data_IF_682575120065
#
_entry.id   IF_682575120065
#
_cell.length_a   1.000
_cell.length_b   1.000
_cell.length_c   1.000
_cell.angle_alpha   90.00
_cell.angle_beta   90.00
_cell.angle_gamma   90.00
#
_symmetry.space_group_name_H-M   'P 1'
#
loop_
_entity.id
_entity.type
_entity.pdbx_description
1 polymer ?
#
# COMPACT_ATOMS: atom_id res chain seq x y z
N UNK A 1 39.12 -29.62 25.47
CA UNK A 1 38.31 -30.09 24.57
C UNK A 1 37.33 -30.47 24.19
N UNK A 2 36.76 -31.38 24.95
CA UNK A 2 35.27 -32.09 25.59
C UNK A 2 34.09 -31.11 25.78
N UNK A 3 34.31 -29.77 26.39
CA UNK A 3 33.18 -29.02 26.36
C UNK A 3 33.16 -27.82 25.31
N UNK A 4 33.63 -27.96 24.01
CA UNK A 4 33.97 -27.26 22.93
C UNK A 4 32.75 -28.24 22.18
N UNK A 5 32.97 -29.62 22.11
CA UNK A 5 32.11 -30.75 21.31
C UNK A 5 30.96 -30.50 21.83
N UNK A 6 30.61 -30.78 23.48
CA UNK A 6 29.26 -30.50 24.20
C UNK A 6 28.73 -29.01 23.64
N UNK A 7 29.32 -27.68 23.27
CA UNK A 7 28.86 -26.70 22.70
C UNK A 7 27.71 -27.10 21.31
N UNK A 8 29.02 -27.55 20.44
CA UNK A 8 28.62 -28.16 19.30
C UNK A 8 27.18 -29.18 19.11
N UNK A 9 27.83 -30.03 20.16
CA UNK A 9 26.11 -30.81 19.80
C UNK A 9 24.95 -30.00 20.38
N UNK A 10 24.98 -29.41 21.18
CA UNK A 10 23.63 -28.34 22.14
C UNK A 10 23.75 -27.45 20.49
N UNK A 11 23.88 -27.02 20.66
CA UNK A 11 24.15 -26.16 19.37
C UNK A 11 23.00 -26.69 17.82
N UNK A 12 23.59 -27.74 17.23
CA UNK A 12 23.17 -28.65 15.97
C UNK A 12 22.13 -29.14 16.76
N UNK A 13 21.40 -29.64 18.03
CA UNK A 13 20.29 -30.28 18.39
C UNK A 13 18.73 -29.10 18.39
N UNK A 14 19.78 -28.05 18.85
CA UNK A 14 18.78 -26.83 18.67
C UNK A 14 18.38 -26.22 17.06
N UNK A 15 19.56 -26.51 16.00
CA UNK A 15 19.40 -26.43 15.20
C UNK A 15 18.37 -27.69 14.07
N UNK A 16 18.52 -28.76 15.15
CA UNK A 16 17.62 -29.56 14.13
C UNK A 16 16.05 -29.85 15.08
N UNK A 17 15.82 -29.05 16.22
CA UNK A 17 14.54 -28.49 16.51
C UNK A 17 14.04 -27.74 15.94
N UNK A 18 14.49 -26.80 15.30
CA UNK A 18 13.82 -25.85 15.07
C UNK A 18 13.75 -25.94 13.77
N UNK A 19 14.29 -26.53 12.59
CA UNK A 19 14.00 -27.15 11.90
C UNK A 19 12.83 -28.51 11.62
N UNK A 20 12.42 -28.97 12.48
CA UNK A 20 11.58 -30.03 12.59
C UNK A 20 10.80 -29.30 13.33
N UNK A 21 10.55 -27.88 14.45
CA UNK A 21 9.40 -26.90 14.45
C UNK A 21 8.91 -26.24 13.09
N UNK A 22 9.69 -26.13 12.44
CA UNK A 22 9.27 -25.69 11.16
C UNK A 22 8.78 -26.60 9.91
N UNK A 23 9.42 -27.80 9.68
CA UNK A 23 8.75 -28.58 8.88
C UNK A 23 7.38 -29.19 9.34
N UNK A 24 7.41 -29.66 11.01
CA UNK A 24 6.04 -29.64 11.47
C UNK A 24 4.39 -28.55 11.31
N UNK A 25 4.93 -27.67 11.15
CA UNK A 25 4.31 -26.45 10.46
C UNK A 25 3.89 -26.13 8.68
N UNK A 26 4.98 -26.69 8.48
CA UNK A 26 4.95 -26.65 6.68
C UNK A 26 4.08 -27.92 6.76
N UNK A 27 4.04 -28.88 7.31
CA UNK A 27 2.84 -30.36 7.46
C UNK A 27 1.27 -29.41 7.97
N UNK A 28 1.32 -28.45 8.70
CA UNK A 28 0.02 -28.63 8.95
C UNK A 28 -0.95 -27.08 8.05
N UNK A 29 0.02 -26.35 7.33
CA UNK A 29 -0.69 -25.89 5.81
C UNK A 29 0.00 -26.09 5.14
N UNK A 30 -0.61 -25.73 3.74
CA UNK A 30 -1.07 -26.34 2.34
C UNK A 30 0.65 -26.13 1.65
N UNK A 31 1.62 -26.70 1.10
CA UNK A 31 2.97 -26.52 1.18
C UNK A 31 3.05 -25.00 -0.19
N UNK A 32 2.01 -24.68 -0.53
CA UNK A 32 1.89 -23.57 -1.55
C UNK A 32 1.75 -22.25 -0.45
N UNK A 33 1.09 -22.19 0.61
CA UNK A 33 0.77 -21.02 1.36
C UNK A 33 1.68 -21.12 2.44
N UNK A 34 2.60 -22.25 2.58
CA UNK A 34 3.94 -22.32 3.12
C UNK A 34 4.95 -21.53 2.53
N UNK A 35 5.24 -21.68 1.05
CA UNK A 35 6.34 -21.25 0.27
C UNK A 35 5.86 -19.33 0.11
N UNK A 36 4.44 -19.04 -0.16
CA UNK A 36 3.82 -17.98 -0.66
C UNK A 36 4.30 -17.27 1.12
N UNK A 37 3.91 -17.86 2.17
CA UNK A 37 4.32 -16.90 3.23
C UNK A 37 5.49 -17.01 3.71
N UNK A 38 7.23 -18.12 2.98
CA UNK A 38 8.00 -17.68 3.32
C UNK A 38 8.76 -16.97 2.56
N UNK A 39 7.92 -16.66 1.10
CA UNK A 39 8.50 -15.38 0.08
C UNK A 39 7.97 -14.49 0.50
N UNK A 40 7.09 -14.57 1.47
CA UNK A 40 6.78 -12.43 1.99
C UNK A 40 7.52 -12.34 3.09
N UNK A 41 8.14 -13.37 4.09
CA UNK A 41 8.97 -12.95 4.69
C UNK A 41 10.39 -12.44 4.37
N UNK A 42 10.30 -13.15 3.19
CA UNK A 42 11.94 -12.86 2.74
C UNK A 42 11.51 -11.64 1.49
N UNK A 43 10.58 -11.23 1.06
CA UNK A 43 10.56 -9.91 0.55
C UNK A 43 10.33 -8.62 1.60
N UNK A 44 9.56 -8.99 3.08
CA UNK A 44 9.78 -7.84 4.15
C UNK A 44 10.96 -7.58 4.57
N UNK A 45 12.01 -8.86 4.64
CA UNK A 45 13.49 -8.70 5.12
C UNK A 45 14.13 -7.72 4.15
N UNK A 46 14.05 -8.01 3.07
CA UNK A 46 14.32 -6.97 1.68
C UNK A 46 14.42 -5.97 1.38
N UNK A 47 13.19 -5.12 1.60
CA UNK A 47 12.36 -3.69 2.52
C UNK A 47 13.29 -3.60 3.45
N UNK A 48 12.92 -4.33 4.65
CA UNK A 48 14.21 -3.65 5.98
C UNK A 48 15.20 -3.57 6.10
N UNK A 49 15.92 -4.74 5.03
CA UNK A 49 17.46 -4.29 4.96
C UNK A 49 18.13 -3.27 4.37
N UNK A 50 17.30 -2.55 3.51
CA UNK A 50 17.65 -1.11 2.73
C UNK A 50 16.39 -0.09 3.09
N UNK A 51 17.25 1.04 4.19
CA UNK A 51 16.70 2.71 4.68
C UNK A 51 15.78 3.22 3.86
N UNK A 52 15.73 3.18 2.36
CA UNK A 52 15.00 3.93 1.57
C UNK A 52 13.85 2.95 1.28
N UNK A 53 13.89 1.80 0.92
CA UNK A 53 12.39 1.31 0.93
C UNK A 53 11.92 0.65 1.84
N UNK A 54 12.52 0.84 2.94
CA UNK A 54 12.08 0.83 4.31
C UNK A 54 11.33 2.06 4.86
N UNK A 55 11.68 3.44 4.62
CA UNK A 55 10.84 4.41 4.18
C UNK A 55 10.03 4.89 3.62
N UNK A 56 10.18 4.10 2.39
CA UNK A 56 8.81 4.25 1.36
C UNK A 56 7.79 3.27 2.42
N UNK A 57 8.35 1.94 2.78
CA UNK A 57 7.34 1.20 3.09
C UNK A 57 6.70 1.81 4.05
N UNK A 58 7.11 2.00 5.11
CA UNK A 58 6.80 2.89 6.41
C UNK A 58 5.92 3.62 6.17
N UNK A 59 6.23 4.73 5.35
CA UNK A 59 5.69 6.18 4.91
C UNK A 59 4.46 5.89 4.21
N UNK A 60 4.86 5.31 3.39
CA UNK A 60 3.04 4.69 2.51
C UNK A 60 2.34 4.21 3.24
N UNK A 61 2.41 2.93 4.50
CA UNK A 61 1.72 2.65 4.96
C UNK A 61 1.50 3.27 6.23
N UNK A 62 1.71 4.12 6.31
CA UNK A 62 1.03 5.34 7.66
C UNK A 62 0.55 6.13 6.96
N UNK A 63 0.29 6.67 5.96
CA UNK A 63 -0.10 7.69 4.94
C UNK A 63 -1.21 7.20 4.35
N UNK A 64 -1.33 5.83 3.97
CA UNK A 64 -3.05 5.26 3.54
C UNK A 64 -3.66 5.33 4.45
N UNK A 65 -2.83 4.86 5.85
CA UNK A 65 -4.10 4.34 7.06
C UNK A 65 -4.66 6.01 6.98
N UNK A 66 -3.48 6.90 7.75
CA UNK A 66 -3.95 7.93 7.72
C UNK A 66 -5.13 8.39 6.70
N UNK A 67 -4.94 8.15 5.60
CA UNK A 67 -6.06 9.20 4.99
C UNK A 67 -7.16 8.41 4.69
N UNK A 68 -6.82 6.97 4.72
CA UNK A 68 -8.35 6.32 5.02
C UNK A 68 -9.11 6.54 5.97
N UNK A 69 -7.96 6.61 7.36
CA UNK A 69 -8.95 7.13 8.80
C UNK A 69 -9.60 8.78 8.66
N UNK A 70 -9.13 9.29 8.00
CA UNK A 70 -9.89 10.54 7.36
C UNK A 70 -10.77 10.72 6.73
N UNK A 71 -11.23 9.72 5.23
CA UNK A 71 -12.06 9.57 4.96
C UNK A 71 -13.66 8.93 6.00
N UNK A 72 -12.94 8.07 6.69
CA UNK A 72 -13.78 7.27 7.78
C UNK A 72 -14.34 8.46 8.89
N UNK A 73 -13.41 9.10 9.15
CA UNK A 73 -14.07 10.13 10.44
C UNK A 73 -14.93 11.37 9.42
N UNK A 74 -14.70 11.59 8.23
CA UNK A 74 -15.43 12.46 7.65
C UNK A 74 -16.57 12.13 7.20
N UNK A 75 -16.77 10.71 7.08
CA UNK A 75 -18.26 9.76 6.77
C UNK A 75 -18.89 9.80 8.00
N UNK A 76 -18.55 9.59 8.75
CA UNK A 76 -19.25 9.56 10.17
C UNK A 76 -19.86 11.05 11.07
N UNK A 77 -18.89 11.62 10.66
CA UNK A 77 -19.26 13.23 10.70
C UNK A 77 -20.53 14.18 10.27
N UNK A 78 -20.46 13.55 9.01
CA UNK A 78 -21.65 13.47 7.77
C UNK A 78 -22.59 12.85 8.36
N UNK A 79 -22.76 11.21 8.20
CA UNK A 79 -23.61 10.33 8.37
C UNK A 79 -24.54 11.13 9.48
N UNK A 80 -23.86 11.07 10.84
CA UNK A 80 -24.22 11.96 11.76
C UNK A 80 -24.77 13.12 12.29
N UNK A 81 -24.88 14.06 11.17
CA UNK A 81 -25.27 15.15 10.62
C UNK A 81 -24.33 16.14 11.85
N UNK A 82 -23.25 16.14 12.50
CA UNK A 82 -22.37 16.44 13.16
C UNK A 82 -21.70 17.54 12.64
N UNK A 83 -21.46 17.51 11.14
CA UNK A 83 -20.68 18.47 10.67
C UNK A 83 -21.16 18.43 8.97
N UNK A 84 -21.53 19.68 8.15
CA UNK A 84 -21.29 19.51 7.17
C UNK A 84 -20.27 19.66 6.04
N UNK A 85 -20.31 19.31 4.69
CA UNK A 85 -19.49 19.35 4.00
C UNK A 85 -18.63 20.18 3.63
N UNK A 86 -18.75 21.12 3.95
CA UNK A 86 -18.22 22.61 3.76
C UNK A 86 -17.71 22.97 5.29
N UNK A 87 -17.80 21.94 6.24
CA UNK A 87 -17.24 22.13 7.53
C UNK A 87 -15.51 22.21 7.54
N UNK A 88 -14.78 23.45 8.22
CA UNK A 88 -13.74 23.57 8.23
C UNK A 88 -12.78 22.53 8.83
N UNK A 89 -13.37 21.67 9.69
CA UNK A 89 -12.88 20.63 10.37
C UNK A 89 -12.26 19.53 9.43
N UNK A 90 -13.44 18.97 8.62
CA UNK A 90 -13.42 18.26 7.35
C UNK A 90 -12.78 18.77 6.06
N UNK A 91 -12.67 19.57 6.03
CA UNK A 91 -11.35 20.69 5.07
C UNK A 91 -10.69 20.36 5.40
N UNK A 92 -9.57 20.32 7.08
CA UNK A 92 -8.43 20.43 7.72
C UNK A 92 -7.69 18.95 7.48
N UNK A 93 -8.73 18.01 6.91
CA UNK A 93 -8.63 16.73 7.04
C UNK A 93 -7.07 16.36 5.49
N UNK A 94 -6.04 15.52 6.42
CA UNK A 94 -5.61 15.71 4.80
C UNK A 94 -5.81 14.81 3.52
N UNK A 95 -6.42 13.82 3.99
CA UNK A 95 -7.14 12.63 2.71
C UNK A 95 -8.03 13.32 2.35
N UNK A 96 -8.93 14.16 2.97
CA UNK A 96 -10.34 15.31 2.66
C UNK A 96 -9.19 16.21 1.22
N UNK A 97 -8.65 16.84 1.57
CA UNK A 97 -7.58 17.85 0.96
C UNK A 97 -7.05 17.09 -0.10
N UNK A 98 -6.33 15.63 0.13
CA UNK A 98 -6.21 15.08 -1.28
C UNK A 98 -6.88 14.88 -2.11
N UNK A 99 -8.21 14.06 -1.54
CA UNK A 99 -9.59 13.94 -2.30
C UNK A 99 -9.90 15.23 -3.54
N UNK A 100 -9.90 16.25 -2.85
CA UNK A 100 -10.28 17.51 -3.37
C UNK A 100 -9.27 18.08 -4.67
N UNK A 101 -7.89 17.82 -4.43
CA UNK A 101 -6.83 17.78 -4.97
C UNK A 101 -7.18 16.96 -6.15
N UNK A 102 -7.34 16.07 -6.28
CA UNK A 102 -7.23 14.70 -7.18
C UNK A 102 -8.74 15.00 -7.95
N UNK A 103 -10.06 15.71 -7.36
CA UNK A 103 -10.75 15.80 -7.96
C UNK A 103 -10.93 17.38 -9.08
N UNK A 104 -10.41 18.22 -8.24
CA UNK A 104 -10.13 19.97 -8.84
C UNK A 104 -9.39 19.42 -10.55
N UNK A 105 -7.99 18.32 -9.76
CA UNK A 105 -7.11 18.60 -11.05
C UNK A 105 -7.74 17.62 -12.25
N UNK A 106 -9.05 17.26 -11.89
CA UNK A 106 -9.92 16.08 -13.21
C UNK A 106 -10.75 17.37 -13.87
N UNK A 107 -11.03 18.15 -12.94
CA UNK A 107 -12.10 18.85 -13.69
C UNK A 107 -13.55 18.28 -13.24
N UNK A 108 -13.68 17.44 -12.67
CA UNK A 108 -15.12 17.18 -12.05
C UNK A 108 -15.79 17.47 -10.78
N UNK A 109 -16.94 17.55 -10.97
CA UNK A 109 -17.96 18.36 -10.33
C UNK A 109 -18.04 17.69 -9.26
N UNK A 110 -17.51 18.76 -7.71
CA UNK A 110 -17.29 17.85 -6.54
C UNK A 110 -18.48 18.00 -5.96
N UNK A 111 -18.64 16.28 -5.34
CA UNK A 111 -19.83 16.20 -4.79
C UNK A 111 -19.05 15.71 -3.64
N UNK A 112 -18.28 16.40 -1.94
CA UNK A 112 -17.77 15.83 -1.28
C UNK A 112 -18.07 14.39 -0.68
N UNK A 113 -19.67 14.74 -0.21
CA UNK A 113 -20.40 13.64 0.60
C UNK A 113 -20.66 12.22 -0.52
N UNK A 114 -21.29 12.69 -1.52
CA UNK A 114 -21.50 11.33 -2.37
C UNK A 114 -19.57 10.92 -2.63
N UNK A 115 -18.39 11.74 -2.88
CA UNK A 115 -17.52 11.27 -3.38
C UNK A 115 -16.37 10.29 -2.39
N UNK A 116 -16.51 10.48 -0.74
CA UNK A 116 -16.37 10.21 -0.05
C UNK A 116 -16.91 8.88 0.53
N UNK A 117 -18.37 8.61 0.17
CA UNK A 117 -19.31 7.78 0.36
C UNK A 117 -18.73 6.75 -0.32
N UNK A 118 -18.65 7.41 -1.47
CA UNK A 118 -18.00 6.30 -2.90
C UNK A 118 -16.08 5.59 -2.06
N UNK A 119 -15.61 6.17 -1.77
CA UNK A 119 -14.21 5.49 -0.99
C UNK A 119 -14.67 5.01 0.04
N UNK A 120 -15.73 5.44 0.87
CA UNK A 120 -16.10 4.31 2.26
C UNK A 120 -16.48 3.03 1.71
N UNK A 121 -17.23 2.89 0.55
CA UNK A 121 -17.77 1.72 0.28
C UNK A 121 -17.21 0.68 -0.33
N UNK A 122 -15.60 1.25 -0.47
CA UNK A 122 -14.12 0.64 -1.45
C UNK A 122 -14.06 0.11 -0.20
N UNK A 123 -13.40 0.93 0.80
CA UNK A 123 -13.13 0.85 2.16
C UNK A 123 -13.34 -0.55 2.82
N UNK A 124 -14.48 -0.50 2.91
CA UNK A 124 -15.65 -1.67 3.57
C UNK A 124 -16.13 -2.85 2.70
N UNK A 125 -15.38 -2.85 1.61
CA UNK A 125 -15.36 -4.16 0.77
C UNK A 125 -13.92 -4.67 0.68
N UNK A 126 -12.70 -4.15 1.11
CA UNK A 126 -11.25 -4.58 1.13
C UNK A 126 -11.23 -5.60 2.20
N UNK A 127 -10.60 -6.72 1.64
CA UNK A 127 -10.69 -7.87 2.71
C UNK A 127 -9.37 -7.49 3.69
N UNK A 128 -9.88 -7.20 5.18
CA UNK A 128 -8.62 -6.75 6.46
C UNK A 128 -7.55 -5.54 5.49
N UNK A 129 -8.20 -4.32 5.77
CA UNK A 129 -7.68 -3.14 4.78
C UNK A 129 -6.46 -2.95 5.06
N UNK A 130 -5.58 -3.26 6.55
CA UNK A 130 -4.69 -3.66 7.24
C UNK A 130 -3.33 -4.31 6.31
N UNK A 131 -3.99 -5.63 6.22
CA UNK A 131 -3.03 -6.17 5.37
C UNK A 131 -3.48 -6.02 4.12
N UNK A 132 -3.87 -5.48 3.31
CA UNK A 132 -4.01 -5.10 1.79
C UNK A 132 -3.27 -4.05 2.19
N UNK A 133 -3.20 -2.85 2.55
CA UNK A 133 -2.29 -2.03 2.62
C UNK A 133 -1.10 -2.24 2.64
N UNK A 134 -0.28 -2.78 3.70
CA UNK A 134 0.46 -3.82 3.64
C UNK A 134 1.16 -4.24 2.72
N UNK A 135 0.51 -5.06 2.01
CA UNK A 135 0.40 -6.06 0.73
C UNK A 135 0.72 -5.29 -0.53
N UNK A 136 -0.07 -3.84 -0.84
CA UNK A 136 0.07 -2.60 -1.82
C UNK A 136 1.35 -2.15 -1.73
N UNK A 137 1.61 -1.88 -0.35
CA UNK A 137 3.12 -1.28 0.04
C UNK A 137 4.40 -2.40 -0.78
N UNK A 138 4.21 -3.14 0.14
CA UNK A 138 5.02 -4.74 -0.46
C UNK A 138 5.45 -4.81 -2.03
N UNK A 139 4.26 -4.81 -2.59
CA UNK A 139 4.05 -4.78 -3.84
C UNK A 139 4.45 -4.00 -4.44
N UNK A 140 4.50 -2.61 -4.35
CA UNK A 140 4.97 -1.47 -5.03
C UNK A 140 6.49 -1.29 -4.58
N UNK A 141 6.87 -1.41 -3.50
CA UNK A 141 8.62 -1.03 -2.57
C UNK A 141 9.26 -2.28 -3.77
N UNK A 142 8.87 -3.13 -4.13
CA UNK A 142 9.67 -4.58 -4.88
C UNK A 142 9.61 -4.31 -6.44
N UNK A 143 8.36 -4.15 -7.03
CA UNK A 143 8.28 -3.78 -8.41
C UNK A 143 8.98 -3.23 -9.24
N UNK A 144 9.09 -3.24 -10.17
CA UNK A 144 9.96 -2.23 -11.06
C UNK A 144 8.58 -1.14 -11.83
N UNK A 145 8.95 -0.18 -12.01
CA UNK A 145 10.21 0.36 -12.04
C UNK A 145 10.35 1.56 -10.38
N UNK A 146 9.36 1.14 -9.73
CA UNK A 146 9.59 1.56 -8.68
C UNK A 146 10.77 1.85 -7.35
N UNK A 147 11.32 0.37 -7.71
CA UNK A 147 11.96 -0.19 -6.78
C UNK A 147 13.40 0.74 -7.24
N UNK A 148 13.57 0.56 -8.70
CA UNK A 148 14.73 1.60 -9.06
C UNK A 148 14.30 3.19 -8.82
N UNK A 149 13.54 3.66 -8.79
CA UNK A 149 13.18 4.80 -7.96
C UNK A 149 13.43 5.15 -7.13
N UNK A 150 13.02 4.32 -6.18
CA UNK A 150 13.34 4.18 -4.30
C UNK A 150 14.78 4.07 -4.54
N UNK A 151 15.41 3.09 -4.73
CA UNK A 151 16.52 3.28 -4.76
C UNK A 151 17.43 3.99 -5.09
N UNK A 152 17.15 4.66 -6.15
CA UNK A 152 17.92 5.89 -6.84
C UNK A 152 18.12 5.37 -7.77
N UNK A 153 18.69 4.22 -8.57
CA UNK A 153 18.68 3.56 -9.39
C UNK A 153 18.42 4.01 -10.97
N UNK A 154 16.81 4.91 -11.02
CA UNK A 154 16.55 5.09 -11.53
C UNK A 154 16.09 6.65 -11.25
N UNK A 155 16.56 8.05 -11.62
CA UNK A 155 15.72 9.19 -11.61
C UNK A 155 14.79 9.44 -12.04
N UNK A 156 13.30 9.89 -11.74
CA UNK A 156 12.41 10.40 -12.47
C UNK A 156 13.01 11.93 -13.00
N UNK A 157 13.07 11.23 -14.28
CA UNK A 157 12.95 12.68 -16.09
C UNK A 157 12.41 14.14 -15.38
N UNK A 158 11.16 13.95 -14.55
CA UNK A 158 10.26 15.10 -14.25
C UNK A 158 9.86 15.11 -13.24
N UNK A 159 11.70 15.27 -12.12
CA UNK A 159 11.79 15.97 -10.90
C UNK A 159 11.30 16.98 -10.96
N UNK A 160 11.47 17.82 -11.61
CA UNK A 160 10.92 19.52 -11.60
C UNK A 160 9.50 19.50 -11.62
N UNK A 161 8.94 18.54 -11.81
CA UNK A 161 7.23 18.42 -11.80
C UNK A 161 6.36 18.34 -11.01
N UNK A 162 7.14 17.60 -9.75
CA UNK A 162 7.40 17.27 -8.09
C UNK A 162 7.22 17.73 -6.90
N UNK A 163 7.80 19.55 -7.48
CA UNK A 163 8.94 20.71 -6.68
C UNK A 163 8.42 21.97 -6.92
N UNK A 164 6.96 21.93 -7.39
CA UNK A 164 6.67 23.70 -8.26
C UNK A 164 6.76 24.39 -6.53
N UNK A 165 6.16 23.65 -5.50
CA UNK A 165 5.91 24.36 -4.25
C UNK A 165 6.72 24.06 -2.81
N UNK A 166 7.72 23.14 -3.45
CA UNK A 166 7.96 22.38 -2.40
C UNK A 166 9.43 22.94 -1.73
N UNK A 167 10.00 23.69 -0.59
CA UNK A 167 10.98 24.53 -0.63
C UNK A 167 12.56 23.69 0.06
N UNK A 168 12.57 21.83 -0.10
CA UNK A 168 12.95 21.03 0.66
C UNK A 168 14.17 20.49 -1.05
N UNK A 169 15.52 20.15 -0.23
CA UNK A 169 16.93 20.11 -1.43
C UNK A 169 16.04 18.86 -2.30
N UNK A 170 15.84 19.01 -3.87
CA UNK A 170 15.02 18.51 -4.29
C UNK A 170 15.60 16.71 -5.11
N UNK A 171 17.41 16.83 -4.61
CA UNK A 171 18.41 16.04 -4.92
C UNK A 171 18.31 15.05 -3.21
N UNK A 172 17.40 15.27 -2.55
CA UNK A 172 17.27 14.54 -0.89
C UNK A 172 16.25 13.41 -1.70
N UNK A 173 16.72 11.67 -1.51
CA UNK A 173 16.17 10.61 -1.51
C UNK A 173 14.49 10.70 -0.73
N UNK A 174 14.90 10.96 0.31
CA UNK A 174 13.61 11.28 1.07
C UNK A 174 12.45 12.04 0.35
N UNK A 175 13.04 13.11 0.20
CA UNK A 175 12.18 14.15 -0.76
C UNK A 175 11.63 12.93 -1.78
N UNK A 176 12.35 13.14 -2.87
CA UNK A 176 11.64 12.27 -3.78
C UNK A 176 11.10 10.61 -3.67
N UNK A 177 11.25 10.09 -2.56
CA UNK A 177 10.65 8.83 -1.72
C UNK A 177 8.61 9.61 -0.70
N UNK A 178 9.21 10.65 -0.43
CA UNK A 178 7.60 11.53 -0.06
C UNK A 178 6.79 12.18 -1.31
N UNK A 179 7.42 12.45 -2.42
CA UNK A 179 6.39 12.91 -3.64
C UNK A 179 5.99 11.39 -4.24
N UNK A 180 6.58 10.34 -4.19
CA UNK A 180 6.39 9.57 -4.87
C UNK A 180 5.42 8.76 -4.29
N UNK A 181 5.28 8.75 -2.99
CA UNK A 181 3.77 7.85 -1.50
C UNK A 181 3.45 9.07 -2.03
N UNK A 182 3.01 10.23 -2.01
CA UNK A 182 2.08 10.98 -2.77
C UNK A 182 1.52 10.98 -3.61
N UNK A 183 1.92 11.13 -4.73
CA UNK A 183 1.49 10.21 -6.05
C UNK A 183 0.96 9.22 -6.10
N UNK A 184 1.31 8.35 -5.25
CA UNK A 184 0.41 6.72 -5.52
C UNK A 184 -0.66 6.99 -4.86
N UNK A 185 -0.41 7.35 -3.67
CA UNK A 185 -1.81 7.45 -3.15
C UNK A 185 -2.68 8.24 -3.42
N UNK A 186 -2.45 9.49 -4.12
CA UNK A 186 -3.07 10.44 -5.29
C UNK A 186 -3.69 9.23 -6.38
N UNK A 187 -3.29 8.34 -7.05
CA UNK A 187 -3.30 7.39 -8.10
C UNK A 187 -4.42 6.79 -7.42
N UNK A 188 -3.94 5.79 -6.29
CA UNK A 188 -4.73 4.80 -5.70
C UNK A 188 -6.33 5.59 -5.31
N UNK A 189 -6.18 6.49 -4.84
CA UNK A 189 -7.52 7.32 -4.29
C UNK A 189 -8.50 7.44 -5.74
N UNK A 190 -7.78 8.32 -6.88
CA UNK A 190 -8.93 8.32 -7.69
C UNK A 190 -9.17 7.12 -8.80
N UNK A 191 -8.36 6.19 -8.34
CA UNK A 191 -8.26 4.90 -9.24
C UNK A 191 -9.71 4.31 -8.60
N UNK A 192 -9.95 4.42 -7.32
CA UNK A 192 -11.69 4.38 -6.51
C UNK A 192 -12.54 5.17 -6.89
N UNK A 193 -11.82 6.42 -7.14
CA UNK A 193 -13.57 7.55 -7.84
C UNK A 193 -13.31 7.41 -9.44
N UNK A 194 -13.05 6.31 -10.32
CA UNK A 194 -12.95 6.05 -11.66
C UNK A 194 -12.42 7.62 -12.21
N UNK A 195 -10.97 8.16 -11.49
CA UNK A 195 -10.54 9.55 -12.17
C UNK A 195 -9.26 9.07 -13.06
N UNK A 196 -8.80 8.21 -12.82
CA UNK A 196 -7.53 7.39 -13.13
C UNK A 196 -8.08 6.69 -14.55
N UNK A 197 -9.05 6.08 -14.36
CA UNK A 197 -9.84 4.89 -15.22
C UNK A 197 -11.39 5.53 -15.53
N UNK A 198 -11.12 5.34 -17.18
CA UNK A 198 -12.42 5.41 -17.93
C UNK A 198 -13.27 4.34 -18.33
N UNK A 199 -12.90 3.38 -18.02
CA UNK A 199 -13.50 1.77 -18.49
C UNK A 199 -13.93 0.74 -16.58
N UNK A 200 -14.75 0.28 -16.56
CA UNK A 200 -15.17 -0.41 -15.47
C UNK A 200 -13.95 -1.28 -14.94
N UNK A 201 -13.03 -1.82 -16.22
CA UNK A 201 -11.54 -2.67 -15.75
C UNK A 201 -10.60 -1.84 -14.94
N UNK A 202 -10.67 -0.89 -15.14
CA UNK A 202 -9.39 0.22 -14.57
C UNK A 202 -9.90 1.07 -12.91
N UNK A 203 -10.94 0.78 -12.72
CA UNK A 203 -11.63 0.92 -11.41
C UNK A 203 -11.09 0.25 -10.03
N UNK A 204 -10.25 0.49 -9.48
CA UNK A 204 -9.81 -0.61 -7.86
C UNK A 204 -11.22 -1.02 -7.78
N UNK A 205 -11.97 -0.53 -7.36
CA UNK A 205 -13.38 -1.15 -6.81
C UNK A 205 -14.29 -1.95 -8.22
N UNK A 206 -14.24 -1.82 -9.40
CA UNK A 206 -14.89 -2.74 -9.59
C UNK A 206 -14.00 -4.02 -10.00
N UNK A 207 -12.67 -3.53 -10.20
CA UNK A 207 -11.79 -5.37 -10.00
C UNK A 207 -11.87 -5.98 -8.99
N UNK A 208 -12.28 -5.48 -7.67
CA UNK A 208 -12.30 -5.94 -6.60
C UNK A 208 -13.61 -6.73 -6.49
N UNK A 209 -14.52 -5.49 -6.99
CA UNK A 209 -16.16 -6.10 -6.95
C UNK A 209 -16.24 -7.39 -8.04
N UNK A 210 -15.59 -7.91 -8.95
CA UNK A 210 -15.64 -8.33 -10.40
C UNK A 210 -14.52 -9.87 -9.68
N UNK A 211 -13.83 -10.17 -9.10
CA UNK A 211 -12.99 -11.05 -8.33
C UNK A 211 -13.40 -11.14 -7.06
N UNK A 212 -14.01 -12.77 -6.99
CA UNK A 212 -14.36 -13.36 -5.64
C UNK A 212 -13.08 -13.73 -5.00
N UNK A 213 -11.82 -14.18 -5.31
CA UNK A 213 -10.87 -14.65 -5.07
C UNK A 213 -9.88 -13.56 -4.34
N UNK A 214 -10.02 -12.07 -4.94
CA UNK A 214 -9.84 -11.45 -4.11
C UNK A 214 -10.13 -10.68 -3.32
N UNK A 215 -11.71 -10.84 -3.24
CA UNK A 215 -12.13 -10.27 -2.00
C UNK A 215 -12.29 -10.91 -0.88
N UNK A 216 -11.87 -12.74 -1.13
CA UNK A 216 -11.13 -13.35 -0.03
C UNK A 216 -9.93 -13.20 0.52
N UNK A 217 -8.91 -13.02 -0.71
CA UNK A 217 -6.91 -13.19 -0.02
C UNK A 217 -6.31 -11.59 -0.51
N UNK A 218 -5.96 -11.02 0.71
CA UNK A 218 -5.59 -9.97 0.88
C UNK A 218 -4.21 -9.95 0.23
N UNK A 219 -3.66 -10.36 -0.60
CA UNK A 219 -2.24 -10.62 -1.13
C UNK A 219 -3.24 -10.12 -2.57
N UNK A 220 -4.11 -11.61 -3.14
CA UNK A 220 -4.60 -10.68 -4.45
C UNK A 220 -5.60 -9.83 -4.72
N UNK A 221 -6.42 -9.12 -3.66
CA UNK A 221 -7.19 -7.91 -3.68
C UNK A 221 -5.38 -6.79 -4.05
N UNK A 222 -4.51 -6.67 -3.11
CA UNK A 222 -3.42 -5.85 -3.20
C UNK A 222 -2.86 -6.02 -4.75
N UNK A 223 -2.91 -6.86 -5.54
CA UNK A 223 -2.12 -7.50 -6.70
C UNK A 223 -3.05 -6.74 -7.90
N UNK A 224 -4.64 -6.76 -7.57
CA UNK A 224 -5.58 -6.44 -8.45
C UNK A 224 -5.52 -4.72 -8.39
N UNK A 225 -5.25 -4.21 -7.11
CA UNK A 225 -5.44 -2.96 -6.68
C UNK A 225 -4.40 -2.07 -7.27
N UNK A 226 -2.80 -3.06 -7.21
CA UNK A 226 -1.99 -2.50 -7.48
C UNK A 226 -1.76 -2.72 -9.05
N UNK A 227 -2.44 -3.44 -9.70
CA UNK A 227 -2.82 -3.76 -11.80
C UNK A 227 -3.51 -2.44 -11.93
N UNK A 228 -4.98 -2.29 -10.89
CA UNK A 228 -6.06 -1.21 -11.19
C UNK A 228 -5.24 0.45 -11.36
N UNK A 229 -4.25 0.63 -10.47
CA UNK A 229 -3.95 2.16 -10.26
C UNK A 229 -2.53 2.41 -11.29
N UNK A 230 -1.25 1.27 -11.58
CA UNK A 230 -0.98 1.34 -12.50
C UNK A 230 -0.48 0.59 -13.70
N UNK A 231 -1.70 0.12 -14.46
CA UNK A 231 -1.65 -0.60 -15.32
C UNK A 231 -0.57 -1.92 -15.49
N UNK A 232 0.03 -2.37 -14.58
CA UNK A 232 0.87 -3.29 -14.08
C UNK A 232 0.20 -4.74 -14.72
N UNK A 233 0.30 -5.14 -15.77
CA UNK A 233 0.13 -6.51 -16.43
C UNK A 233 0.25 -7.57 -15.23
N UNK A 234 -0.55 -8.32 -14.89
CA UNK A 234 0.22 -9.48 -13.85
C UNK A 234 0.82 -10.61 -13.98
N UNK A 235 1.77 -10.39 -15.27
CA UNK A 235 2.55 -11.51 -16.03
C UNK A 235 4.01 -11.15 -15.42
N UNK A 236 4.04 -11.99 -14.11
CA UNK A 236 5.32 -12.46 -13.33
C UNK A 236 5.97 -13.72 -14.22
#
# INVERSE_FOLDING_TARGET
MEDVVRKRVNRMNRVYKKLRDVENRAMTTGSRDYLHGLIEIRELQMIMSNPLLKYFFTSFVSRSNQLFHDFQLASVAMLEQTATPDDPTILQLTGVQTLLQILERNKRTINLENDIEEVMKFVESMPDREIVIMQVARHLALAAPYKHVITGKQRPQNTASFAENDSRDPNNPYVIIDCLVSKLLEEWVGSICNVFGKSAMTSVRAALDDDVLAQVRPSNAAQLIVSCVWGLDASF
#
